data_IF_878692571202
#
_entry.id   IF_878692571202
#
_cell.length_a   1.000
_cell.length_b   1.000
_cell.length_c   1.000
_cell.angle_alpha   90.00
_cell.angle_beta   90.00
_cell.angle_gamma   90.00
#
_symmetry.space_group_name_H-M   'P 1'
#
loop_
_entity.id
_entity.type
_entity.pdbx_description
1 polymer ?
#
# COMPACT_ATOMS: atom_id res chain seq x y z
N UNK A 1 1.61 -43.66 -39.85
CA UNK A 1 0.63 -44.07 -38.39
C UNK A 1 2.36 -43.19 -37.31
N UNK A 2 3.13 -43.98 -37.20
CA UNK A 2 4.26 -43.63 -36.18
C UNK A 2 4.82 -42.64 -36.65
N UNK A 3 5.63 -41.80 -37.61
CA UNK A 3 6.02 -40.48 -37.54
C UNK A 3 4.87 -39.55 -37.25
N UNK A 4 3.57 -39.50 -37.82
CA UNK A 4 2.39 -39.00 -37.18
C UNK A 4 2.21 -38.75 -35.28
N UNK A 5 2.39 -39.73 -34.91
CA UNK A 5 2.39 -39.84 -33.09
C UNK A 5 4.20 -39.28 -32.54
N UNK A 6 4.92 -39.35 -33.56
CA UNK A 6 5.80 -38.77 -32.90
C UNK A 6 5.94 -37.45 -32.95
N UNK A 7 5.13 -36.45 -34.01
CA UNK A 7 5.23 -35.01 -34.16
C UNK A 7 3.83 -34.36 -33.17
N UNK A 8 3.40 -35.50 -32.82
CA UNK A 8 2.60 -34.94 -31.99
C UNK A 8 2.79 -34.88 -30.22
N UNK A 9 3.79 -35.66 -29.88
CA UNK A 9 4.68 -35.67 -29.16
C UNK A 9 5.76 -34.41 -28.77
N UNK A 10 6.39 -34.12 -29.75
CA UNK A 10 6.78 -32.65 -29.93
C UNK A 10 6.18 -31.52 -29.77
N UNK A 11 5.10 -31.78 -30.40
CA UNK A 11 4.50 -30.30 -30.08
C UNK A 11 4.26 -30.02 -28.30
N UNK A 12 3.40 -30.71 -27.77
CA UNK A 12 3.48 -30.97 -26.84
C UNK A 12 4.62 -30.54 -25.35
N UNK A 13 5.82 -30.93 -25.86
CA UNK A 13 6.77 -30.75 -25.36
C UNK A 13 7.46 -29.19 -25.43
N UNK A 14 7.06 -28.65 -26.63
CA UNK A 14 7.48 -26.81 -27.00
C UNK A 14 6.41 -26.35 -26.49
N UNK A 15 5.37 -26.29 -25.65
CA UNK A 15 4.37 -25.77 -25.25
C UNK A 15 4.08 -25.35 -24.11
N UNK A 16 4.97 -25.81 -22.91
CA UNK A 16 5.35 -25.44 -21.80
C UNK A 16 6.44 -24.73 -20.65
N UNK A 17 7.11 -23.44 -21.35
CA UNK A 17 7.61 -22.71 -20.86
C UNK A 17 7.07 -21.16 -20.89
N UNK A 18 5.49 -21.43 -20.23
CA UNK A 18 5.27 -20.14 -19.76
C UNK A 18 6.49 -19.72 -18.17
N UNK A 19 7.34 -18.88 -18.30
CA UNK A 19 8.05 -18.56 -18.02
C UNK A 19 6.96 -18.15 -16.44
N UNK A 20 6.86 -18.64 -15.56
CA UNK A 20 5.96 -18.16 -14.48
C UNK A 20 6.45 -16.51 -14.26
N UNK A 21 6.39 -15.69 -14.98
CA UNK A 21 6.13 -13.91 -14.03
C UNK A 21 5.70 -13.87 -13.27
N UNK A 22 6.29 -13.88 -11.99
CA UNK A 22 5.69 -13.72 -10.97
C UNK A 22 5.37 -12.15 -11.22
N UNK A 23 4.09 -12.20 -10.86
CA UNK A 23 3.13 -10.72 -10.45
C UNK A 23 3.71 -9.79 -9.37
N UNK A 24 3.93 -8.49 -10.16
CA UNK A 24 4.10 -7.71 -9.04
C UNK A 24 3.72 -7.26 -7.88
N UNK A 25 4.67 -6.86 -6.28
CA UNK A 25 4.05 -6.67 -5.33
C UNK A 25 3.55 -5.70 -5.04
N UNK A 26 2.48 -5.51 -4.40
CA UNK A 26 1.73 -4.10 -4.09
C UNK A 26 2.09 -3.49 -2.77
N UNK A 27 2.68 -2.15 -2.77
CA UNK A 27 2.83 -1.96 -1.03
C UNK A 27 2.02 -1.02 -0.99
N UNK A 28 0.58 -0.98 -0.36
CA UNK A 28 -0.36 -0.17 0.08
C UNK A 28 0.24 0.82 1.10
N UNK A 29 0.49 2.30 0.51
CA UNK A 29 0.22 3.23 2.09
C UNK A 29 -0.80 3.65 2.47
N UNK A 30 -1.57 3.29 3.87
CA UNK A 30 -2.09 4.09 4.42
C UNK A 30 -2.44 5.49 5.16
N UNK A 31 -2.86 5.94 5.78
CA UNK A 31 -2.40 7.02 6.53
C UNK A 31 -2.88 8.34 6.11
N UNK A 32 -2.44 9.24 6.86
CA UNK A 32 -2.37 11.05 6.90
C UNK A 32 -1.58 11.54 5.92
N UNK A 33 -1.83 13.04 6.45
CA UNK A 33 -1.62 14.03 5.92
C UNK A 33 0.43 13.78 5.56
N UNK A 34 1.18 13.09 6.74
CA UNK A 34 2.24 12.78 6.86
C UNK A 34 2.93 11.59 6.08
N UNK A 35 1.91 10.79 5.61
CA UNK A 35 2.50 9.68 4.17
C UNK A 35 1.83 10.04 3.05
N UNK A 36 0.76 10.77 2.69
CA UNK A 36 0.50 11.35 1.52
C UNK A 36 1.45 12.15 0.22
N UNK A 37 0.97 11.14 -0.82
CA UNK A 37 1.06 11.95 -2.15
C UNK A 37 0.86 13.10 -2.42
N UNK A 38 0.89 14.09 -2.56
CA UNK A 38 0.55 15.76 -3.04
C UNK A 38 0.40 15.62 -4.18
N UNK A 39 1.52 15.35 -4.89
CA UNK A 39 1.58 15.26 -6.45
C UNK A 39 0.58 14.76 -7.76
N UNK A 40 0.31 13.49 -7.12
CA UNK A 40 -0.32 12.95 -8.14
C UNK A 40 -2.17 12.93 -7.89
N UNK A 41 -2.48 13.82 -8.15
CA UNK A 41 -3.76 13.82 -8.99
C UNK A 41 -4.93 14.25 -7.23
N UNK A 42 -3.94 14.19 -6.17
CA UNK A 42 -4.39 14.43 -5.04
C UNK A 42 -5.79 15.26 -4.59
N UNK A 43 -5.65 16.31 -5.09
CA UNK A 43 -7.04 16.93 -5.58
C UNK A 43 -7.27 17.21 -7.18
N UNK A 44 -8.72 16.58 -7.42
CA UNK A 44 -9.01 16.03 -8.75
C UNK A 44 -9.03 17.69 -9.85
N UNK A 45 -8.28 17.44 -10.84
CA UNK A 45 -8.20 18.67 -11.35
C UNK A 45 -7.36 20.00 -10.95
N UNK A 46 -6.51 19.70 -9.74
CA UNK A 46 -5.88 20.84 -9.18
C UNK A 46 -4.21 20.41 -9.76
N UNK A 47 -3.40 21.62 -10.16
CA UNK A 47 -2.27 21.41 -9.88
C UNK A 47 -1.02 21.69 -8.42
N UNK A 48 -0.49 20.59 -8.30
CA UNK A 48 0.16 20.29 -6.92
C UNK A 48 1.06 21.83 -7.02
N UNK A 49 2.08 22.09 -7.79
CA UNK A 49 2.83 22.79 -7.80
C UNK A 49 2.00 24.72 -7.13
N UNK A 50 0.76 24.85 -7.46
CA UNK A 50 -0.48 25.78 -7.48
C UNK A 50 -0.62 25.86 -6.11
N UNK A 51 -0.99 24.85 -5.86
CA UNK A 51 -2.07 24.14 -4.61
C UNK A 51 -1.61 23.82 -3.62
N UNK A 52 -0.59 23.16 -3.01
CA UNK A 52 -0.14 22.11 -2.39
C UNK A 52 1.49 22.46 -2.27
N UNK A 53 2.11 22.73 -2.87
CA UNK A 53 3.60 22.77 -2.49
C UNK A 53 3.86 23.78 -1.38
N UNK A 54 4.83 23.78 -0.55
CA UNK A 54 5.64 22.39 -0.49
C UNK A 54 5.37 21.24 0.38
N UNK A 55 3.93 21.10 0.69
CA UNK A 55 3.49 20.10 1.26
C UNK A 55 3.77 19.09 0.83
N UNK A 56 4.95 18.02 1.63
CA UNK A 56 5.11 16.66 1.21
C UNK A 56 5.20 15.87 2.41
N UNK A 57 4.15 14.56 1.88
CA UNK A 57 3.96 13.05 2.84
C UNK A 57 5.18 12.27 2.62
N UNK A 58 5.97 11.38 3.44
CA UNK A 58 7.13 10.99 2.85
C UNK A 58 6.67 9.66 1.90
N UNK A 59 5.08 9.26 1.59
CA UNK A 59 4.92 8.28 0.48
C UNK A 59 4.77 8.83 -0.83
N UNK A 60 5.22 10.14 -1.18
CA UNK A 60 5.31 10.56 -2.09
C UNK A 60 6.77 10.66 -2.84
N UNK A 61 7.83 9.91 -2.21
CA UNK A 61 9.14 9.52 -2.73
C UNK A 61 9.36 7.77 -2.35
N UNK A 62 8.38 7.19 -2.59
CA UNK A 62 8.22 5.69 -1.50
C UNK A 62 8.97 4.50 -2.70
N UNK A 63 8.16 4.95 -3.95
CA UNK A 63 8.47 3.99 -5.23
C UNK A 63 9.98 4.14 -5.22
N UNK A 64 11.02 5.14 -5.01
CA UNK A 64 12.20 5.52 -5.69
C UNK A 64 12.83 4.60 -4.79
N UNK A 65 12.96 3.98 -4.26
CA UNK A 65 13.47 3.28 -2.96
C UNK A 65 13.71 1.37 -3.17
N UNK A 66 12.44 1.58 -4.30
CA UNK A 66 12.11 -0.14 -5.02
C UNK A 66 13.18 -0.11 -6.39
N UNK A 67 14.38 -0.02 -6.85
CA UNK A 67 15.31 0.29 -7.75
C UNK A 67 15.77 -1.17 -7.55
N UNK A 68 15.98 -1.97 -8.58
CA UNK A 68 16.50 -3.46 -8.92
C UNK A 68 18.07 -3.86 -8.42
N UNK A 69 18.67 -2.26 -7.98
CA UNK A 69 19.90 -2.42 -6.65
C UNK A 69 19.73 -2.65 -5.25
N UNK A 70 18.40 -2.21 -5.12
CA UNK A 70 18.16 -2.41 -3.42
C UNK A 70 17.36 -3.27 -3.09
N UNK A 71 17.09 -4.17 -4.00
CA UNK A 71 15.87 -5.15 -3.77
C UNK A 71 16.81 -6.22 -2.65
N UNK A 72 18.25 -6.00 -2.81
CA UNK A 72 18.69 -6.94 -1.90
C UNK A 72 18.00 -7.18 -0.55
N UNK A 73 17.87 -5.65 0.34
CA UNK A 73 17.53 -5.27 1.27
C UNK A 73 16.24 -6.39 1.79
N UNK A 74 15.52 -5.79 0.92
CA UNK A 74 14.35 -6.20 0.80
C UNK A 74 13.66 -7.93 0.53
N UNK A 75 14.78 -8.82 0.18
CA UNK A 75 14.51 -10.40 -0.23
C UNK A 75 13.80 -10.69 0.86
N UNK A 76 13.94 -10.79 2.42
CA UNK A 76 13.01 -11.48 3.01
C UNK A 76 11.69 -11.33 3.05
N UNK A 77 11.37 -10.46 2.25
CA UNK A 77 9.89 -9.05 3.00
C UNK A 77 9.45 -10.04 1.26
N UNK A 78 10.04 -9.54 0.53
CA UNK A 78 9.60 -9.39 -1.08
C UNK A 78 10.28 -10.15 -1.88
N UNK A 79 10.31 -10.99 -2.73
CA UNK A 79 10.78 -12.12 -3.27
C UNK A 79 10.20 -12.35 -5.12
N UNK A 80 10.06 -10.92 -5.23
CA UNK A 80 9.79 -10.45 -6.65
C UNK A 80 10.74 -9.05 -6.75
N UNK A 81 11.01 -9.02 -8.17
CA UNK A 81 11.89 -7.38 -8.52
C UNK A 81 11.07 -6.79 -8.99
N UNK A 82 9.55 -6.73 -9.08
CA UNK A 82 9.05 -5.59 -9.54
C UNK A 82 7.80 -5.38 -8.36
N UNK A 83 8.24 -3.96 -8.17
CA UNK A 83 7.33 -3.71 -6.63
C UNK A 83 6.41 -2.32 -7.34
N UNK A 84 5.45 -1.81 -6.70
CA UNK A 84 4.09 -0.76 -6.57
C UNK A 84 3.96 -0.29 -5.86
N UNK A 85 4.36 0.88 -5.32
CA UNK A 85 3.57 1.47 -4.32
C UNK A 85 2.36 2.03 -4.94
N UNK A 86 1.39 2.13 -3.85
CA UNK A 86 0.09 2.54 -4.37
C UNK A 86 -0.31 3.32 -2.87
N UNK A 87 0.07 4.68 -3.29
CA UNK A 87 -0.30 5.35 -1.82
C UNK A 87 -2.10 6.05 -1.73
N UNK A 88 -2.29 5.57 -0.62
CA UNK A 88 -4.17 5.80 -0.33
C UNK A 88 -3.94 6.67 0.74
N UNK A 89 -2.84 7.11 1.31
CA UNK A 89 -2.77 8.21 2.55
C UNK A 89 -3.61 9.41 2.42
N UNK A 90 -4.27 10.06 3.48
CA UNK A 90 -4.60 11.21 2.92
C UNK A 90 -4.53 12.19 4.12
N UNK A 91 -4.62 13.60 3.79
CA UNK A 91 -4.73 14.91 4.72
C UNK A 91 -5.78 14.51 5.72
N UNK A 92 -5.43 14.67 6.90
CA UNK A 92 -6.58 15.00 8.10
C UNK A 92 -7.53 13.92 8.34
N UNK A 93 -6.93 12.75 7.92
CA UNK A 93 -7.35 11.08 7.96
C UNK A 93 -7.01 10.76 9.62
N UNK A 94 -8.08 10.29 10.12
CA UNK A 94 -7.74 9.26 11.28
C UNK A 94 -8.30 7.84 11.07
N UNK A 95 -7.71 6.67 11.94
CA UNK A 95 -8.23 5.65 11.39
C UNK A 95 -9.84 5.40 11.06
N UNK A 96 -10.86 6.25 12.38
CA UNK A 96 -11.80 6.09 11.97
C UNK A 96 -12.61 7.20 10.97
N UNK A 97 -11.90 7.93 10.30
CA UNK A 97 -12.17 8.70 9.05
C UNK A 97 -12.02 7.86 7.31
N UNK A 98 -10.69 7.45 7.96
CA UNK A 98 -10.24 6.38 6.68
C UNK A 98 -10.91 5.28 6.30
N UNK A 99 -11.78 4.60 7.43
CA UNK A 99 -12.93 3.92 7.04
C UNK A 99 -13.79 3.91 7.12
N UNK A 100 -14.37 5.35 7.95
CA UNK A 100 -16.16 5.53 7.07
C UNK A 100 -16.11 6.34 6.09
N UNK A 101 -14.45 6.96 5.48
CA UNK A 101 -14.84 7.64 3.62
C UNK A 101 -14.67 6.30 2.72
N UNK A 102 -14.62 5.29 3.12
CA UNK A 102 -14.38 3.99 2.00
C UNK A 102 -12.88 3.62 1.93
N UNK A 103 -11.81 4.04 2.48
CA UNK A 103 -10.81 4.66 1.72
C UNK A 103 -10.10 2.95 2.28
N UNK A 104 -10.47 2.71 3.10
CA UNK A 104 -9.94 1.21 3.91
C UNK A 104 -10.67 0.47 2.80
N UNK A 105 -11.83 0.15 2.31
CA UNK A 105 -12.58 -1.10 1.80
C UNK A 105 -12.22 -0.84 0.41
N UNK A 106 -11.37 0.28 -0.44
CA UNK A 106 -11.07 0.18 -1.73
C UNK A 106 -9.96 -0.46 -1.87
N UNK A 107 -8.84 -0.09 -0.45
CA UNK A 107 -7.79 -1.19 -0.78
C UNK A 107 -7.87 -2.34 0.06
N UNK A 108 -8.69 -2.79 0.71
CA UNK A 108 -9.15 -4.63 1.00
C UNK A 108 -9.61 -5.40 -0.17
N UNK A 109 -10.04 -4.15 -1.14
CA UNK A 109 -10.76 -5.02 -2.43
C UNK A 109 -10.11 -5.26 -3.29
N UNK A 110 -8.81 -4.57 -3.33
CA UNK A 110 -7.68 -4.36 -3.97
C UNK A 110 -6.66 -5.55 -3.52
N UNK A 111 -6.64 -5.63 -2.69
CA UNK A 111 -5.56 -6.50 -2.10
C UNK A 111 -5.05 -8.02 -2.43
N UNK A 112 -4.00 -8.48 -2.82
CA UNK A 112 -3.21 -9.61 -3.02
C UNK A 112 -2.85 -10.25 -1.99
N UNK A 113 -2.87 -12.07 -2.76
CA UNK A 113 -1.99 -12.77 -1.68
C UNK A 113 -0.17 -12.10 -1.61
N UNK A 114 0.34 -12.11 -0.80
CA UNK A 114 1.20 -11.29 -0.53
C UNK A 114 1.87 -9.48 -1.01
N UNK A 115 0.72 -9.00 -0.93
CA UNK A 115 0.62 -7.56 -1.11
C UNK A 115 1.26 -7.39 0.56
N UNK A 116 1.44 -5.48 0.48
CA UNK A 116 1.80 -5.60 1.48
C UNK A 116 1.06 -3.86 2.18
N UNK A 117 0.62 -3.79 3.11
CA UNK A 117 0.04 -2.67 3.76
C UNK A 117 1.11 -1.86 5.02
N UNK A 118 1.07 -0.95 4.41
CA UNK A 118 1.72 -0.06 6.12
C UNK A 118 1.02 0.99 6.03
N UNK A 119 0.76 1.02 7.29
CA UNK A 119 -0.30 1.45 8.08
C UNK A 119 0.60 2.50 9.23
N UNK A 120 0.65 3.91 8.99
CA UNK A 120 0.91 5.25 9.89
C UNK A 120 -0.17 6.08 10.08
N UNK A 121 -0.98 5.44 11.26
CA UNK A 121 -1.82 6.59 11.81
C UNK A 121 -1.61 7.07 13.48
N UNK A 122 -2.70 8.24 13.63
CA UNK A 122 -2.11 8.72 15.38
C UNK A 122 -2.23 9.86 14.84
N UNK A 123 -2.16 10.67 14.63
CA UNK A 123 -2.16 12.73 14.47
C UNK A 123 -3.62 12.69 15.00
N UNK A 124 -4.23 12.41 13.92
CA UNK A 124 -5.58 12.78 13.65
C UNK A 124 -6.26 12.05 14.86
N UNK A 125 -6.30 11.21 15.14
CA UNK A 125 -6.58 9.82 16.00
C UNK A 125 -6.76 10.82 17.52
N UNK A 126 -5.69 11.32 18.04
CA UNK A 126 -5.20 11.65 18.90
C UNK A 126 -5.37 13.20 19.24
N UNK A 127 -6.64 13.72 18.14
CA UNK A 127 -6.67 15.29 17.97
C UNK A 127 -8.08 15.31 19.00
N UNK A 128 -7.78 15.61 20.06
CA UNK A 128 -9.54 15.52 20.95
C UNK A 128 -10.04 17.24 20.61
N UNK A 129 -9.23 17.87 20.29
CA UNK A 129 -9.87 19.49 20.03
C UNK A 129 -10.46 19.04 18.48
N UNK A 130 -10.29 17.96 18.23
CA UNK A 130 -11.66 17.81 16.51
C UNK A 130 -12.40 16.52 16.67
N UNK A 131 -13.24 17.03 17.11
CA UNK A 131 -13.61 15.52 17.64
C UNK A 131 -14.49 14.55 15.96
N UNK A 132 -14.64 15.32 14.67
CA UNK A 132 -15.01 15.08 13.81
C UNK A 132 -13.77 13.76 13.51
N UNK A 133 -12.43 13.81 14.11
CA UNK A 133 -11.79 13.07 13.40
C UNK A 133 -11.09 11.78 14.49
N UNK A 134 -11.00 12.54 15.74
CA UNK A 134 -10.77 12.03 17.05
C UNK A 134 -11.46 11.06 17.19
N UNK A 135 -10.02 10.07 17.81
CA UNK A 135 -10.40 8.32 18.22
C UNK A 135 -9.89 8.31 19.71
N UNK A 136 -10.31 7.73 20.32
CA UNK A 136 -10.00 7.42 21.52
C UNK A 136 -8.96 6.14 21.38
N UNK A 137 -8.42 5.96 22.61
CA UNK A 137 -6.82 4.46 22.54
C UNK A 137 -8.13 3.32 21.96
N UNK A 138 -9.22 2.84 22.85
CA UNK A 138 -9.98 1.75 22.38
C UNK A 138 -10.32 1.96 21.34
N UNK A 139 -10.85 2.75 20.80
CA UNK A 139 -10.88 3.03 19.20
C UNK A 139 -10.18 2.63 18.30
N UNK A 140 -8.90 3.08 18.36
CA UNK A 140 -7.61 3.29 17.44
C UNK A 140 -7.04 1.82 17.63
N UNK A 141 -7.26 1.26 18.67
CA UNK A 141 -6.70 -0.45 18.88
C UNK A 141 -7.33 -1.49 17.81
N UNK A 142 -8.93 -1.06 17.94
CA UNK A 142 -9.98 -1.76 16.95
C UNK A 142 -9.82 -1.25 15.79
N UNK A 143 -9.67 -0.26 15.17
CA UNK A 143 -9.23 0.23 14.02
C UNK A 143 -8.28 -0.56 13.16
N UNK A 144 -6.86 -0.40 14.36
CA UNK A 144 -5.23 -1.15 13.55
C UNK A 144 -5.68 -2.64 13.77
N UNK A 145 -6.30 -3.35 14.57
CA UNK A 145 -6.47 -4.66 14.59
C UNK A 145 -7.45 -4.89 13.12
N UNK A 146 -8.62 -4.16 13.23
CA UNK A 146 -9.54 -4.61 12.20
C UNK A 146 -8.69 -4.38 10.59
N UNK A 147 -8.08 -3.23 10.47
CA UNK A 147 -7.31 -3.34 8.95
C UNK A 147 -6.01 -4.63 8.98
N UNK A 148 -5.43 -4.87 10.23
CA UNK A 148 -4.57 -6.00 10.26
C UNK A 148 -4.88 -6.86 9.56
N UNK A 149 -6.21 -7.44 10.34
CA UNK A 149 -6.86 -8.80 10.42
C UNK A 149 -7.36 -8.87 8.87
N UNK A 150 -7.99 -7.92 8.00
CA UNK A 150 -8.59 -8.14 6.74
C UNK A 150 -7.07 -8.04 6.12
N UNK A 151 -5.88 -7.11 6.02
CA UNK A 151 -5.08 -7.75 5.37
C UNK A 151 -4.29 -9.02 5.12
N UNK A 152 -4.45 -9.82 6.67
CA UNK A 152 -3.84 -11.13 6.78
C UNK A 152 -5.25 -12.09 6.36
N UNK A 153 -6.55 -12.18 5.87
CA UNK A 153 -7.41 -12.55 5.65
C UNK A 153 -6.83 -12.90 4.16
N UNK A 154 -6.70 -11.42 3.41
CA UNK A 154 -6.57 -11.11 1.85
C UNK A 154 -4.98 -11.96 1.87
N UNK A 155 -4.32 -12.62 2.99
CA UNK A 155 -3.01 -12.66 2.88
C UNK A 155 -2.07 -12.36 2.34
N UNK A 156 -2.26 -10.92 2.89
CA UNK A 156 -1.27 -9.80 3.05
C UNK A 156 -0.61 -9.52 3.64
N UNK A 157 0.72 -8.68 3.90
CA UNK A 157 1.48 -8.43 4.99
C UNK A 157 1.08 -7.14 5.34
N UNK A 158 0.38 -7.11 6.72
CA UNK A 158 0.26 -5.22 7.59
C UNK A 158 1.59 -5.24 8.15
N UNK A 159 1.71 -3.91 8.26
CA UNK A 159 3.23 -3.15 9.00
C UNK A 159 2.42 -2.07 9.33
N UNK A 160 2.59 -2.13 11.01
CA UNK A 160 2.00 -0.93 11.63
C UNK A 160 3.20 -0.23 11.68
N UNK A 161 3.49 1.05 11.63
CA UNK A 161 4.08 2.17 11.57
C UNK A 161 4.06 3.15 12.11
N UNK A 162 4.79 3.76 13.43
CA UNK A 162 4.62 4.71 14.28
C UNK A 162 5.00 5.99 13.50
N UNK A 163 3.56 6.98 13.61
CA UNK A 163 3.52 8.17 13.08
C UNK A 163 4.75 8.92 13.33
N UNK A 164 5.46 9.86 12.53
CA UNK A 164 6.34 10.84 12.86
C UNK A 164 6.17 11.92 13.83
N UNK A 165 7.56 12.08 14.56
CA UNK A 165 7.21 12.66 15.69
C UNK A 165 6.70 14.67 15.27
N UNK A 166 5.44 15.13 16.04
CA UNK A 166 5.41 16.42 15.80
C UNK A 166 6.69 17.35 16.27
N UNK A 167 6.55 18.39 15.32
CA UNK A 167 7.60 19.15 16.10
C UNK A 167 6.97 20.27 16.63
N UNK A 168 6.53 19.90 17.94
CA UNK A 168 6.16 21.15 18.97
C UNK A 168 7.33 22.15 19.33
N UNK A 169 7.13 23.27 19.18
CA UNK A 169 7.44 24.48 18.82
C UNK A 169 7.99 25.05 20.77
#
# INVERSE_FOLDING_TARGET
MKHTLTLLLLIVLLGSCSSLRKKPVTIYLIGDSTVANYADNYDSGKDYFKTRYPVTGWGQVFQEYFTASEMSDFKPLIKTKKVVVDDRARGGRSTRTFFQEGRWRSVYENLHKGDIVIMQFGHNDGAENKPERYVDVAGYKEFLRLFTAQAIEKKAKPIILSPVARNYP
#
